data_IF_187999592223
#
_entry.id   IF_187999592223
#
_cell.length_a   1.000
_cell.length_b   1.000
_cell.length_c   1.000
_cell.angle_alpha   90.00
_cell.angle_beta   90.00
_cell.angle_gamma   90.00
#
_symmetry.space_group_name_H-M   'P 1'
#
loop_
_entity.id
_entity.type
_entity.pdbx_description
1 polymer ?
#
# COMPACT_ATOMS: atom_id res chain seq x y z
N UNK A 1 -0.51 -4.63 17.61
CA UNK A 1 -0.56 -3.30 16.78
C UNK A 1 -2.11 -3.34 16.77
N UNK A 2 -2.51 -1.28 16.33
CA UNK A 2 -3.74 -1.58 16.71
C UNK A 2 -3.96 -0.30 15.43
N UNK A 3 -5.13 -0.58 14.05
CA UNK A 3 -5.12 0.78 12.89
C UNK A 3 -6.75 1.26 13.09
N UNK A 4 -7.17 2.42 13.29
CA UNK A 4 -8.26 2.83 13.31
C UNK A 4 -8.34 3.59 11.75
N UNK A 5 -9.41 3.86 11.55
CA UNK A 5 -10.05 4.37 10.21
C UNK A 5 -9.21 5.84 10.22
N UNK A 6 -8.88 6.12 8.87
CA UNK A 6 -8.01 7.12 8.68
C UNK A 6 -7.01 7.65 9.38
N UNK A 7 -6.65 5.91 10.24
CA UNK A 7 -5.07 6.73 10.65
C UNK A 7 -4.56 5.95 9.24
N UNK A 8 -2.59 6.37 9.59
CA UNK A 8 -1.55 5.42 8.35
C UNK A 8 -0.69 5.29 9.91
N UNK A 9 -0.11 4.14 9.83
CA UNK A 9 0.88 3.33 10.44
C UNK A 9 2.28 3.30 9.92
N UNK A 10 3.23 3.92 9.93
CA UNK A 10 4.43 2.85 9.74
C UNK A 10 4.96 1.75 9.84
N UNK A 11 4.86 1.06 9.28
CA UNK A 11 5.85 -0.39 9.59
C UNK A 11 7.54 -0.14 9.47
N UNK A 12 8.18 0.47 10.52
CA UNK A 12 10.10 0.08 10.64
C UNK A 12 10.68 -1.28 10.75
N UNK A 13 11.96 -1.35 10.22
CA UNK A 13 12.73 -2.06 10.33
C UNK A 13 13.74 -2.21 9.22
N UNK A 14 14.79 -2.76 9.43
CA UNK A 14 15.92 -3.06 9.04
C UNK A 14 15.39 -3.52 7.78
N UNK A 15 16.11 -4.38 6.55
CA UNK A 15 15.86 -4.99 5.50
C UNK A 15 16.28 -6.38 6.55
N UNK A 16 15.23 -7.40 5.82
CA UNK A 16 14.89 -8.68 6.82
C UNK A 16 14.13 -8.62 7.95
N UNK A 17 13.95 -7.59 8.50
CA UNK A 17 13.57 -8.05 9.85
C UNK A 17 11.61 -8.77 9.75
N UNK A 18 11.32 -8.57 8.50
CA UNK A 18 10.24 -9.32 8.20
C UNK A 18 8.93 -8.72 8.34
N UNK A 19 9.12 -7.33 7.74
CA UNK A 19 7.95 -6.58 7.33
C UNK A 19 7.04 -7.19 6.93
N UNK A 20 7.30 -7.38 5.06
CA UNK A 20 6.93 -7.82 4.33
C UNK A 20 6.36 -9.22 4.71
N UNK A 21 6.69 -10.36 5.43
CA UNK A 21 6.34 -11.66 5.79
C UNK A 21 5.04 -11.30 6.89
N UNK A 22 4.90 -10.04 7.59
CA UNK A 22 3.69 -9.84 8.33
C UNK A 22 2.70 -8.99 7.79
N UNK A 23 3.25 -8.50 6.49
CA UNK A 23 2.11 -7.62 5.64
C UNK A 23 1.22 -9.22 5.30
N UNK A 24 2.21 -9.99 4.33
CA UNK A 24 1.43 -11.34 3.74
C UNK A 24 1.08 -12.25 4.59
N UNK A 25 1.71 -12.30 5.95
CA UNK A 25 0.42 -12.90 7.08
C UNK A 25 -0.92 -12.34 7.20
N UNK A 26 -0.80 -11.10 7.68
CA UNK A 26 -2.18 -9.80 7.61
C UNK A 26 -3.48 -10.57 6.39
N UNK A 27 -2.76 -10.57 4.98
CA UNK A 27 -3.29 -10.94 3.81
C UNK A 27 -3.68 -12.18 3.99
N UNK A 28 -3.27 -13.38 4.82
CA UNK A 28 -3.22 -14.95 4.87
C UNK A 28 -2.63 -15.14 3.64
N UNK A 29 -1.43 -14.68 3.12
CA UNK A 29 -0.90 -14.83 1.89
C UNK A 29 0.73 -16.05 2.76
N UNK A 30 0.88 -15.57 3.61
CA UNK A 30 1.63 -16.55 4.59
C UNK A 30 1.13 -16.60 5.97
N UNK A 31 1.69 -17.67 6.47
CA UNK A 31 1.11 -19.01 8.09
C UNK A 31 1.48 -17.31 9.06
N UNK A 32 0.53 -17.11 9.89
CA UNK A 32 0.66 -16.52 11.47
C UNK A 32 0.67 -17.19 12.20
N UNK A 33 1.54 -17.24 12.92
CA UNK A 33 1.92 -17.71 14.41
C UNK A 33 1.28 -16.28 15.43
N UNK A 34 0.16 -16.85 16.24
CA UNK A 34 -0.94 -15.84 16.75
C UNK A 34 -1.74 -15.39 16.69
N UNK A 35 -2.45 -14.46 17.43
CA UNK A 35 -3.71 -14.03 16.93
C UNK A 35 -3.77 -13.01 16.16
N UNK A 36 -4.35 -12.43 15.19
CA UNK A 36 -4.78 -11.28 14.61
C UNK A 36 -6.18 -11.31 14.61
N UNK A 37 -7.17 -9.89 14.94
CA UNK A 37 -8.30 -9.61 14.53
C UNK A 37 -7.96 -8.54 13.69
N UNK A 38 -9.39 -8.52 12.24
CA UNK A 38 -9.02 -7.89 11.14
C UNK A 38 -10.62 -8.33 11.02
N UNK A 39 -11.36 -7.32 11.23
CA UNK A 39 -12.71 -6.44 10.95
C UNK A 39 -12.49 -5.37 9.98
N UNK A 40 -12.19 -5.33 8.59
CA UNK A 40 -12.04 -4.79 7.81
C UNK A 40 -11.91 -5.42 6.11
N UNK A 41 -12.06 -5.43 5.01
CA UNK A 41 -11.69 -5.54 3.83
C UNK A 41 -10.28 -5.12 3.83
N UNK A 42 -9.63 -5.51 2.96
CA UNK A 42 -7.74 -5.41 2.68
C UNK A 42 -7.99 -5.32 1.33
N UNK A 43 -7.24 -4.56 1.51
CA UNK A 43 -5.97 -4.44 0.12
C UNK A 43 -4.89 -4.22 0.19
N UNK A 44 -4.07 -4.85 -0.62
CA UNK A 44 -2.79 -4.96 -0.81
C UNK A 44 -1.72 -4.72 -1.74
N UNK A 45 -1.09 -3.70 -1.89
CA UNK A 45 0.16 -3.40 -2.68
C UNK A 45 1.07 -4.01 -2.46
N UNK A 46 1.75 -5.45 -2.81
CA UNK A 46 3.19 -5.83 -2.73
C UNK A 46 4.31 -5.40 -3.48
N UNK A 47 5.41 -5.02 -2.28
CA UNK A 47 6.81 -4.44 -3.03
C UNK A 47 7.08 -4.71 -4.57
N UNK A 48 7.00 -3.66 -5.39
CA UNK A 48 7.01 -3.99 -6.65
C UNK A 48 8.56 -4.59 -6.82
N UNK A 49 8.62 -5.61 -7.74
CA UNK A 49 9.71 -6.29 -8.11
C UNK A 49 10.00 -6.56 -9.57
N UNK A 50 10.65 -6.22 -10.31
CA UNK A 50 10.43 -6.12 -12.02
C UNK A 50 9.95 -7.54 -12.18
N UNK A 51 8.35 -7.67 -12.06
CA UNK A 51 7.42 -8.60 -13.31
C UNK A 51 8.02 -8.38 -14.70
N UNK A 52 7.81 -9.20 -15.38
CA UNK A 52 7.83 -9.69 -16.85
C UNK A 52 6.94 -8.40 -17.79
N UNK A 53 7.60 -7.10 -17.44
CA UNK A 53 6.73 -6.24 -18.05
C UNK A 53 6.25 -6.34 -19.92
N UNK A 54 6.87 -7.55 -20.34
CA UNK A 54 6.33 -7.82 -21.46
C UNK A 54 4.85 -8.10 -21.73
N UNK A 55 4.68 -8.83 -20.85
CA UNK A 55 2.90 -8.72 -20.70
C UNK A 55 1.89 -7.57 -21.37
N UNK A 56 1.60 -7.90 -21.90
CA UNK A 56 0.20 -6.87 -22.64
C UNK A 56 -0.52 -6.39 -22.38
N UNK A 57 -0.66 -5.80 -20.99
CA UNK A 57 -1.86 -5.50 -20.23
C UNK A 57 -1.98 -3.98 -20.09
N UNK A 58 -3.14 -3.47 -20.26
CA UNK A 58 -3.34 -1.90 -19.77
C UNK A 58 -3.31 -1.41 -18.33
N UNK A 59 -3.42 -0.59 -18.04
CA UNK A 59 -3.39 -0.31 -17.30
C UNK A 59 -5.01 -0.49 -15.94
N UNK A 60 -5.81 -0.21 -17.20
CA UNK A 60 -7.38 -0.55 -16.56
C UNK A 60 -7.38 -2.02 -16.30
N UNK A 61 -6.88 -2.98 -17.04
CA UNK A 61 -6.83 -3.95 -16.58
C UNK A 61 -6.39 -4.76 -16.01
N UNK A 62 -5.05 -4.33 -15.01
CA UNK A 62 -4.54 -4.16 -14.31
C UNK A 62 -5.45 -3.94 -12.64
N UNK A 63 -5.52 -2.87 -12.67
CA UNK A 63 -6.71 -2.39 -11.76
C UNK A 63 -8.09 -3.25 -11.33
N UNK A 64 -8.51 -3.73 -12.98
CA UNK A 64 -9.55 -4.62 -13.16
C UNK A 64 -9.63 -5.92 -12.16
N UNK A 65 -8.44 -6.20 -12.06
CA UNK A 65 -7.67 -7.43 -11.72
C UNK A 65 -7.61 -7.51 -10.10
N UNK A 66 -8.06 -6.36 -9.55
CA UNK A 66 -8.18 -5.89 -8.14
C UNK A 66 -9.42 -6.49 -7.62
N UNK A 67 -10.39 -6.36 -8.49
CA UNK A 67 -12.47 -7.08 -8.54
C UNK A 67 -12.36 -8.61 -7.93
N UNK A 68 -11.02 -9.68 -8.78
CA UNK A 68 -11.08 -10.94 -8.80
C UNK A 68 -11.57 -11.68 -7.51
N UNK A 69 -10.88 -11.05 -6.42
CA UNK A 69 -10.86 -11.55 -4.93
C UNK A 69 -12.25 -11.28 -4.39
N UNK A 70 -12.79 -10.67 -4.46
CA UNK A 70 -13.48 -9.84 -3.60
C UNK A 70 -15.43 -10.78 -3.95
N UNK A 71 -15.75 -11.63 -3.55
CA UNK A 71 -17.45 -12.04 -3.77
C UNK A 71 -18.27 -10.75 -3.14
N UNK A 72 -17.87 -9.90 -1.95
CA UNK A 72 -18.67 -8.78 -1.89
C UNK A 72 -18.59 -7.99 -3.00
N UNK A 73 -17.99 -7.90 -4.08
CA UNK A 73 -18.50 -6.32 -5.07
C UNK A 73 -19.36 -6.70 -5.75
N UNK A 74 -19.46 -7.93 -6.38
CA UNK A 74 -21.24 -8.13 -7.31
C UNK A 74 -22.18 -7.62 -6.07
N UNK A 75 -22.40 -7.53 -5.45
CA UNK A 75 -23.66 -6.39 -4.88
C UNK A 75 -23.18 -5.08 -5.07
N UNK A 76 -22.13 -4.40 -4.98
CA UNK A 76 -21.79 -3.15 -5.63
C UNK A 76 -22.20 -2.57 -6.72
N UNK A 77 -21.29 -3.60 -7.82
CA UNK A 77 -21.60 -3.73 -9.22
C UNK A 77 -22.44 -4.37 -9.49
N UNK A 78 -23.66 -3.91 -9.92
CA UNK A 78 -24.86 -4.40 -10.53
C UNK A 78 -24.86 -4.54 -12.05
N UNK A 79 -24.25 -3.49 -12.81
CA UNK A 79 -23.88 -3.65 -14.15
C UNK A 79 -22.30 -3.61 -14.59
N UNK A 80 -22.42 -3.84 -16.04
CA UNK A 80 -21.34 -4.08 -16.68
C UNK A 80 -20.80 -2.71 -16.83
N UNK A 81 -21.81 -1.11 -16.58
CA UNK A 81 -21.41 -0.03 -16.99
C UNK A 81 -20.64 0.60 -15.39
N UNK A 82 -21.09 -0.08 -14.30
CA UNK A 82 -20.82 0.40 -12.66
C UNK A 82 -19.63 -0.25 -12.39
N UNK A 83 -19.17 -1.61 -13.33
CA UNK A 83 -17.91 -1.93 -13.10
C UNK A 83 -16.90 -1.46 -13.96
N UNK A 84 -16.79 -0.57 -14.98
CA UNK A 84 -16.05 0.61 -15.89
C UNK A 84 -16.04 1.33 -14.51
N UNK A 85 -16.53 2.03 -14.34
CA UNK A 85 -16.46 3.24 -13.44
C UNK A 85 -16.20 3.00 -12.03
N UNK A 86 -16.29 1.81 -11.74
CA UNK A 86 -15.21 1.71 -10.38
C UNK A 86 -13.68 1.44 -10.90
N UNK A 87 -13.28 0.65 -11.70
CA UNK A 87 -11.78 0.96 -12.04
C UNK A 87 -11.88 2.35 -12.77
N UNK A 88 -12.44 3.19 -13.31
CA UNK A 88 -12.05 4.64 -13.42
C UNK A 88 -11.95 5.47 -12.37
N UNK A 89 -12.80 5.46 -11.67
CA UNK A 89 -12.52 5.28 -10.45
C UNK A 89 -11.44 5.63 -9.78
N UNK A 90 -10.78 4.10 -9.22
CA UNK A 90 -9.54 4.13 -8.58
C UNK A 90 -8.79 4.55 -9.24
N UNK A 91 -8.70 4.37 -10.77
CA UNK A 91 -7.62 5.25 -11.69
C UNK A 91 -7.53 6.54 -11.07
N UNK A 92 -8.26 7.48 -11.00
CA UNK A 92 -8.99 8.54 -10.94
C UNK A 92 -8.55 9.26 -9.70
N UNK A 93 -8.41 8.45 -8.31
CA UNK A 93 -7.93 8.33 -7.01
C UNK A 93 -6.44 8.97 -6.92
N UNK A 94 -6.59 7.94 -7.94
CA UNK A 94 -4.30 7.94 -8.72
C UNK A 94 -3.80 8.69 -9.00
N UNK A 95 -4.38 9.54 -9.93
CA UNK A 95 -4.22 10.41 -10.83
C UNK A 95 -4.47 9.88 -12.20
N UNK A 96 -4.36 8.37 -12.84
CA UNK A 96 -3.89 7.69 -13.68
C UNK A 96 -4.98 7.56 -14.61
N UNK A 97 -6.06 7.94 -14.17
CA UNK A 97 -7.54 7.51 -15.44
C UNK A 97 -7.19 8.00 -17.05
N UNK A 98 -6.41 8.71 -16.90
CA UNK A 98 -5.64 9.42 -18.78
C UNK A 98 -5.19 8.53 -19.24
N UNK A 99 -4.39 7.44 -18.37
CA UNK A 99 -3.56 6.34 -19.04
C UNK A 99 -4.04 4.86 -18.96
N UNK A 100 -5.30 5.42 -18.45
CA UNK A 100 -6.10 3.50 -18.00
C UNK A 100 -5.79 2.56 -19.72
N UNK A 101 -5.67 3.00 -20.99
CA UNK A 101 -5.45 1.99 -22.30
C UNK A 101 -4.00 1.85 -21.66
N UNK A 102 -3.21 2.95 -21.68
CA UNK A 102 -2.06 2.41 -21.74
C UNK A 102 -1.21 1.18 -21.17
N UNK A 103 -0.13 0.81 -21.86
CA UNK A 103 0.40 -0.42 -21.60
C UNK A 103 1.07 -0.38 -19.91
N UNK A 104 0.62 -1.18 -19.40
CA UNK A 104 1.75 -1.45 -18.02
C UNK A 104 2.74 -1.28 -17.92
N UNK A 105 3.84 -2.01 -18.74
CA UNK A 105 4.91 -2.00 -19.17
C UNK A 105 5.50 -0.58 -19.95
N UNK A 106 4.90 -0.05 -20.41
CA UNK A 106 5.22 1.81 -21.06
C UNK A 106 4.73 2.76 -19.79
N UNK A 107 4.75 2.22 -19.09
CA UNK A 107 4.58 3.39 -17.69
C UNK A 107 6.14 3.47 -17.04
N UNK A 108 5.98 4.84 -16.60
CA UNK A 108 7.02 4.74 -15.49
C UNK A 108 6.74 4.22 -14.12
N UNK A 109 8.27 4.16 -13.77
CA UNK A 109 7.85 3.38 -12.14
C UNK A 109 7.41 3.77 -11.56
N UNK A 110 7.38 5.35 -11.32
CA UNK A 110 5.95 5.84 -10.63
C UNK A 110 4.54 5.61 -10.97
N UNK A 111 4.19 5.52 -12.43
CA UNK A 111 2.88 5.42 -12.77
C UNK A 111 2.66 3.90 -12.76
N UNK A 112 3.23 3.10 -12.70
CA UNK A 112 3.48 1.74 -12.50
C UNK A 112 2.87 1.81 -10.68
N UNK A 113 3.85 1.80 -10.12
CA UNK A 113 3.37 2.08 -8.72
C UNK A 113 1.73 2.47 -8.34
N UNK A 114 1.24 3.88 -8.79
CA UNK A 114 0.22 4.35 -8.63
C UNK A 114 -1.04 3.38 -9.23
N UNK A 115 -0.60 2.86 -10.30
CA UNK A 115 -2.14 1.36 -10.60
C UNK A 115 -1.99 0.73 -10.02
N UNK A 116 -0.53 0.01 -9.17
CA UNK A 116 -1.04 -1.46 -8.51
C UNK A 116 -1.37 -0.45 -7.04
N UNK A 117 -1.74 0.74 -7.00
CA UNK A 117 -2.37 1.20 -5.65
C UNK A 117 -3.58 1.11 -6.23
N UNK A 118 -4.03 2.01 -7.27
CA UNK A 118 -5.45 1.61 -7.87
C UNK A 118 -6.08 0.42 -7.66
N UNK A 119 -5.04 -0.67 -8.10
CA UNK A 119 -5.68 -1.95 -8.15
C UNK A 119 -6.42 -2.64 -6.83
N UNK A 120 -4.94 -2.22 -5.79
CA UNK A 120 -5.90 -2.13 -4.16
C UNK A 120 -7.02 -1.50 -3.58
N UNK A 121 -7.14 -0.47 -4.44
CA UNK A 121 -8.63 0.42 -4.14
C UNK A 121 -9.83 0.13 -4.63
N UNK A 122 -9.64 -0.19 -5.27
CA UNK A 122 -10.67 -0.69 -6.82
C UNK A 122 -11.84 -1.36 -5.84
N UNK A 123 -11.76 -2.35 -5.07
CA UNK A 123 -12.55 -3.38 -4.05
C UNK A 123 -13.20 -2.37 -3.18
N UNK A 124 -13.01 -0.71 -3.00
CA UNK A 124 -12.92 -0.07 -2.00
C UNK A 124 -12.53 -0.78 -0.31
N UNK A 125 -11.46 -1.13 -0.08
CA UNK A 125 -10.51 -0.97 1.19
C UNK A 125 -11.12 -0.65 2.22
N UNK A 126 -11.39 -0.93 3.14
CA UNK A 126 -11.16 0.00 4.83
C UNK A 126 -9.82 -0.15 5.13
N UNK A 127 -8.68 -1.08 4.79
CA UNK A 127 -7.62 -1.31 5.26
C UNK A 127 -6.32 -1.71 3.81
N UNK A 128 -5.99 -0.71 4.00
CA UNK A 128 -4.72 -0.51 2.70
C UNK A 128 -3.31 -0.85 3.13
N UNK A 129 -2.53 -2.01 2.83
CA UNK A 129 -1.42 -2.61 3.14
C UNK A 129 -0.38 -2.18 1.92
N UNK A 130 0.41 -1.45 2.08
CA UNK A 130 1.41 -0.58 1.79
C UNK A 130 2.97 -1.48 1.51
N UNK A 131 3.75 -2.30 0.81
CA UNK A 131 5.32 -2.60 0.91
C UNK A 131 6.03 -1.31 0.69
N UNK A 132 6.81 -1.06 0.82
CA UNK A 132 7.62 -0.46 0.78
C UNK A 132 7.52 0.21 -0.61
N UNK A 133 6.35 1.15 -0.68
CA UNK A 133 5.54 1.80 -1.74
C UNK A 133 6.43 3.11 -2.37
N UNK A 134 7.56 3.49 -1.52
CA UNK A 134 8.40 4.42 -1.90
C UNK A 134 9.63 4.54 -2.93
N UNK A 135 9.88 2.85 -2.77
CA UNK A 135 11.13 2.35 -3.54
C UNK A 135 11.65 2.17 -4.96
N UNK A 136 12.42 3.34 -5.47
CA UNK A 136 13.11 3.17 -6.46
C UNK A 136 12.03 4.24 -7.24
N UNK A 137 11.35 5.12 -6.51
CA UNK A 137 10.64 6.12 -7.19
C UNK A 137 11.77 7.54 -6.90
N UNK A 138 11.59 8.23 -7.87
CA UNK A 138 11.95 9.55 -8.06
C UNK A 138 11.30 10.27 -7.20
N UNK A 139 11.85 11.78 -7.08
CA UNK A 139 11.23 12.89 -6.14
C UNK A 139 9.82 13.18 -6.14
N UNK A 140 9.52 13.40 -7.54
CA UNK A 140 8.43 13.95 -7.89
C UNK A 140 7.26 12.83 -7.64
N UNK A 141 7.62 11.41 -8.00
CA UNK A 141 6.41 10.64 -7.69
C UNK A 141 6.51 10.65 -6.25
N UNK A 142 7.50 10.59 -5.80
CA UNK A 142 7.46 10.37 -4.06
C UNK A 142 6.31 11.16 -3.22
N UNK A 143 6.51 12.59 -3.80
CA UNK A 143 5.38 13.54 -3.70
C UNK A 143 4.35 13.05 -3.81
N UNK A 144 4.13 13.01 -5.16
CA UNK A 144 2.38 12.43 -5.12
C UNK A 144 1.93 11.49 -4.87
N UNK A 145 2.96 10.46 -4.34
CA UNK A 145 2.49 9.17 -3.33
C UNK A 145 2.45 9.58 -1.90
N UNK A 146 2.97 11.09 -1.48
CA UNK A 146 2.55 10.95 -0.12
C UNK A 146 1.00 11.42 0.29
N UNK A 147 1.08 12.57 -1.31
CA UNK A 147 0.03 13.26 -1.55
C UNK A 147 -1.37 11.92 -1.20
N UNK A 148 -0.95 10.92 -2.52
CA UNK A 148 -2.04 9.88 -1.76
C UNK A 148 -2.13 9.51 -1.01
N UNK A 149 -1.54 9.18 -0.22
CA UNK A 149 -1.75 8.70 1.17
C UNK A 149 -2.58 9.34 1.84
N UNK A 150 -2.35 11.06 2.29
CA UNK A 150 -2.92 12.05 2.82
C UNK A 150 -4.32 11.45 2.49
N UNK A 151 -4.38 11.71 0.84
CA UNK A 151 -6.23 12.12 0.79
C UNK A 151 -6.60 10.62 0.91
N UNK A 152 -6.56 9.47 1.08
CA UNK A 152 -6.56 8.09 1.64
C UNK A 152 -7.08 8.50 2.84
N UNK A 153 -5.97 8.76 3.82
CA UNK A 153 -6.30 8.67 5.53
C UNK A 153 -8.01 10.07 5.89
N UNK A 154 -7.78 10.56 4.70
CA UNK A 154 -9.01 12.13 4.82
C UNK A 154 -10.33 11.13 4.14
N UNK A 155 -9.90 10.36 3.44
CA UNK A 155 -11.37 9.28 3.21
C UNK A 155 -11.83 8.49 3.97
N UNK A 156 -11.47 8.31 5.12
CA UNK A 156 -11.48 7.48 6.25
C UNK A 156 -10.73 5.75 6.10
N UNK A 157 -9.37 5.65 5.13
CA UNK A 157 -8.96 4.63 5.04
C UNK A 157 -7.79 4.47 5.87
N UNK A 158 -7.81 2.94 6.53
CA UNK A 158 -6.78 3.15 7.34
C UNK A 158 -5.60 2.54 6.72
N UNK A 159 -4.34 2.77 6.84
CA UNK A 159 -3.31 2.42 5.76
C UNK A 159 -1.51 1.57 6.96
N UNK A 160 -1.10 1.04 6.35
CA UNK A 160 -0.19 -0.24 7.32
C UNK A 160 1.01 0.20 6.37
N UNK A 161 2.25 0.98 6.39
CA UNK A 161 2.96 1.43 5.14
C UNK A 161 4.32 0.83 5.48
N UNK A 162 4.84 -0.47 5.13
CA UNK A 162 6.25 -0.89 5.37
C UNK A 162 7.44 0.48 4.33
N UNK A 163 8.30 0.80 5.52
CA UNK A 163 9.34 1.41 4.99
C UNK A 163 10.72 1.31 5.83
N UNK A 164 12.04 1.65 4.99
CA UNK A 164 12.53 1.86 5.64
C UNK A 164 13.10 3.11 5.98
N UNK A 165 12.69 3.72 5.19
CA UNK A 165 12.88 5.50 5.84
C UNK A 165 12.06 5.87 6.81
N UNK A 166 13.04 6.69 7.71
CA UNK A 166 12.03 6.99 8.92
C UNK A 166 11.80 8.42 8.94
N UNK A 167 12.25 8.94 8.03
CA UNK A 167 12.11 10.44 7.54
C UNK A 167 10.55 10.22 6.79
N UNK A 168 10.43 9.64 5.74
CA UNK A 168 9.13 9.08 5.28
C UNK A 168 8.34 8.86 6.45
N UNK A 169 8.50 8.01 6.66
CA UNK A 169 7.57 7.46 7.79
C UNK A 169 6.72 8.79 8.94
N UNK A 170 7.88 9.47 8.93
CA UNK A 170 7.30 10.93 9.79
C UNK A 170 6.43 12.02 9.32
N UNK A 171 6.80 11.95 7.78
CA UNK A 171 5.99 13.26 6.95
C UNK A 171 4.62 12.24 6.82
N UNK A 172 4.38 11.17 6.63
CA UNK A 172 3.05 10.90 6.11
C UNK A 172 2.48 9.62 6.90
N UNK A 173 2.72 8.92 7.68
CA UNK A 173 2.04 8.30 9.30
C UNK A 173 2.23 9.01 10.75
N UNK A 174 0.93 8.74 11.00
CA UNK A 174 0.70 9.19 12.16
C UNK A 174 1.57 8.78 13.54
N UNK A 175 1.89 7.82 13.31
CA UNK A 175 2.45 6.66 14.54
C UNK A 175 3.70 5.86 13.66
N UNK A 176 4.36 5.07 14.62
CA UNK A 176 5.34 4.12 14.24
C UNK A 176 5.07 2.87 15.22
N UNK A 177 5.08 1.45 14.05
CA UNK A 177 5.17 0.05 14.17
C UNK A 177 6.76 0.00 14.27
N UNK A 178 7.73 -0.25 14.96
CA UNK A 178 9.04 -0.84 14.96
C UNK A 178 8.96 -2.42 15.27
N UNK A 179 9.90 -2.94 13.86
CA UNK A 179 10.25 -4.15 14.08
C UNK A 179 11.91 -4.70 14.02
N UNK A 180 11.83 -5.26 15.72
CA UNK A 180 12.98 -5.22 16.20
C UNK A 180 13.04 -7.05 16.70
N UNK A 181 13.95 -7.70 16.41
CA UNK A 181 14.22 -9.32 16.98
C UNK A 181 12.74 -9.94 16.83
N UNK A 182 12.09 -10.10 15.53
CA UNK A 182 10.43 -10.17 15.38
C UNK A 182 9.64 -10.27 16.57
N UNK A 183 9.94 -8.59 17.17
CA UNK A 183 8.69 -7.96 18.32
C UNK A 183 8.12 -6.82 17.66
N UNK A 184 7.24 -6.56 17.61
CA UNK A 184 6.66 -5.18 17.09
C UNK A 184 6.59 -4.27 18.58
N UNK A 185 7.08 -3.04 18.44
CA UNK A 185 7.07 -1.98 19.52
C UNK A 185 6.64 -0.70 18.69
N UNK A 186 5.72 -0.19 19.41
CA UNK A 186 4.49 1.03 18.93
C UNK A 186 5.41 2.49 19.63
N UNK A 187 5.31 3.41 18.75
CA UNK A 187 5.94 4.50 19.32
C UNK A 187 5.71 5.71 18.57
N UNK A 188 6.15 6.43 18.92
CA UNK A 188 5.04 8.23 17.99
C UNK A 188 6.25 8.19 16.80
N UNK A 189 6.19 8.70 15.73
CA UNK A 189 7.17 8.59 14.40
C UNK A 189 8.13 9.42 14.55
N UNK A 190 8.83 10.33 15.62
CA UNK A 190 9.80 11.39 15.90
C UNK A 190 10.99 10.25 16.83
N UNK A 191 10.08 9.58 17.65
CA UNK A 191 10.77 8.55 18.60
C UNK A 191 11.01 7.69 17.65
N UNK A 192 10.28 6.93 16.41
CA UNK A 192 10.86 5.84 15.77
C UNK A 192 11.96 5.97 14.82
N UNK A 193 12.27 7.99 14.79
CA UNK A 193 13.49 8.47 13.83
C UNK A 193 14.48 8.27 14.73
N UNK A 194 14.86 8.76 15.95
CA UNK A 194 15.94 8.55 16.81
C UNK A 194 16.35 6.87 17.00
N UNK A 195 15.52 6.04 17.00
CA UNK A 195 15.77 4.71 17.63
C UNK A 195 16.07 4.46 16.55
N UNK A 196 16.07 5.02 14.96
CA UNK A 196 16.52 3.82 13.80
C UNK A 196 17.68 4.56 13.27
N UNK A 197 18.10 5.75 13.66
CA UNK A 197 19.54 6.77 13.73
C UNK A 197 20.42 5.70 14.74
N UNK A 198 20.16 6.25 15.96
CA UNK A 198 21.10 4.87 16.96
C UNK A 198 21.46 3.78 16.71
N UNK A 199 20.21 2.89 15.64
CA UNK A 199 20.85 1.60 15.00
C UNK A 199 21.67 1.55 14.11
N UNK A 200 20.97 2.55 13.38
CA UNK A 200 21.94 2.53 12.11
C UNK A 200 23.75 3.04 12.26
N UNK A 201 23.94 3.70 13.68
CA UNK A 201 24.71 4.22 14.07
C UNK A 201 26.10 3.06 14.57
N UNK A 202 25.44 1.56 15.12
CA UNK A 202 25.27 0.53 15.85
C UNK A 202 26.13 -0.77 14.97
N UNK A 203 26.14 -0.12 13.33
CA UNK A 203 26.11 -1.13 12.45
C UNK A 203 27.84 -0.37 11.63
#
# INVERSE_FOLDING_TARGET
>A
LEIRAGEAVALLGSNGAGKSTLLKAITGLAALRGMATIDASLGYVPQYQDSDLSFPVTAYKVVEMGLLPSVSWWHRCTSMRSYRDCVLNALRQVGMEHLAETRFGQLSGGQRQRVLIARALVSAPELVLLDEPFNGLDQESRRILIQIIADLKEAGIALLVSTHDPILAQHTCDWAAFVIDGKVRTMGTEEAVETYMEQGARL
#
